data_IF_664213401920
#
_entry.id   IF_664213401920
#
_cell.length_a   1.000
_cell.length_b   1.000
_cell.length_c   1.000
_cell.angle_alpha   90.00
_cell.angle_beta   90.00
_cell.angle_gamma   90.00
#
_symmetry.space_group_name_H-M   'P 1'
#
loop_
_entity.id
_entity.type
_entity.pdbx_description
1 polymer ?
#
# COMPACT_ATOMS: atom_id res chain seq x y z
N UNK A 1 -10.41 13.46 -32.65
CA UNK A 1 -10.48 11.95 -31.86
C UNK A 1 -9.69 11.31 -31.18
N UNK A 2 -8.66 11.35 -31.32
CA UNK A 2 -7.22 10.45 -30.45
C UNK A 2 -6.44 11.17 -29.56
N UNK A 3 -6.42 13.07 -29.47
CA UNK A 3 -5.74 13.41 -28.08
C UNK A 3 -6.79 12.91 -27.08
N UNK A 4 -8.03 13.03 -26.92
CA UNK A 4 -8.57 12.75 -25.85
C UNK A 4 -8.20 11.70 -25.15
N UNK A 5 -8.36 10.52 -26.07
CA UNK A 5 -7.73 9.47 -25.54
C UNK A 5 -6.21 8.99 -25.14
N UNK A 6 -5.60 9.60 -25.82
CA UNK A 6 -4.14 9.74 -25.42
C UNK A 6 -3.73 10.44 -23.87
N UNK A 7 -4.14 11.60 -23.80
CA UNK A 7 -4.36 11.92 -22.56
C UNK A 7 -5.06 11.27 -21.63
N UNK A 8 -5.86 10.39 -21.63
CA UNK A 8 -6.41 9.65 -20.60
C UNK A 8 -5.89 8.79 -20.08
N UNK A 9 -5.09 7.41 -21.18
CA UNK A 9 -4.04 6.72 -21.50
C UNK A 9 -3.25 6.90 -20.55
N UNK A 10 -2.15 8.17 -20.87
CA UNK A 10 -1.24 8.80 -20.23
C UNK A 10 -1.49 8.42 -18.72
N UNK A 11 -2.41 9.42 -18.52
CA UNK A 11 -3.01 9.55 -16.77
C UNK A 11 -3.37 8.37 -15.97
N UNK A 12 -3.91 7.34 -16.94
CA UNK A 12 -4.40 5.99 -16.36
C UNK A 12 -2.58 5.21 -16.31
N UNK A 13 -2.11 5.42 -16.95
CA UNK A 13 -0.78 4.77 -17.05
C UNK A 13 0.22 5.28 -15.74
N UNK A 14 0.35 6.43 -15.53
CA UNK A 14 0.88 7.61 -14.39
C UNK A 14 0.16 7.19 -12.98
N UNK A 15 -1.11 6.80 -12.98
CA UNK A 15 -1.43 6.12 -12.17
C UNK A 15 -1.70 4.69 -11.36
N UNK A 16 -1.61 3.71 -12.35
CA UNK A 16 -1.14 2.56 -12.15
C UNK A 16 0.19 2.35 -12.10
N UNK A 17 1.08 3.08 -12.16
CA UNK A 17 2.54 3.22 -12.03
C UNK A 17 2.90 3.58 -10.98
N UNK A 18 1.93 4.69 -10.17
CA UNK A 18 1.76 4.69 -8.62
C UNK A 18 1.36 4.20 -7.98
N UNK A 19 0.15 2.66 -8.27
CA UNK A 19 -0.22 2.16 -7.89
C UNK A 19 1.01 0.54 -7.65
N UNK A 20 1.71 0.41 -8.38
CA UNK A 20 2.52 -0.61 -8.51
C UNK A 20 3.21 -0.91 -7.28
N UNK A 21 3.68 0.90 -6.82
CA UNK A 21 4.36 0.76 -5.52
C UNK A 21 3.79 0.28 -4.28
N UNK A 22 2.14 0.64 -4.11
CA UNK A 22 1.82 0.19 -2.93
C UNK A 22 1.77 -1.62 -3.22
N UNK A 23 1.35 -2.33 -4.21
CA UNK A 23 1.31 -3.51 -4.61
C UNK A 23 2.42 -4.21 -4.68
N UNK A 24 3.90 -3.49 -4.53
CA UNK A 24 4.77 -4.49 -4.01
C UNK A 24 4.97 -4.36 -2.77
N UNK A 25 4.66 -3.29 -1.86
CA UNK A 25 4.58 -3.41 -0.58
C UNK A 25 3.54 -4.59 0.63
N UNK A 26 2.35 -4.84 -0.20
CA UNK A 26 1.30 -5.52 0.41
C UNK A 26 1.46 -6.75 0.54
N UNK A 27 2.44 -7.59 -0.24
CA UNK A 27 3.02 -9.38 -0.16
C UNK A 27 3.48 -9.53 1.32
N UNK A 28 4.41 -8.52 1.42
CA UNK A 28 5.73 -8.33 2.44
C UNK A 28 4.58 -8.41 3.61
N UNK A 29 4.19 -7.24 4.02
CA UNK A 29 3.60 -7.33 5.05
C UNK A 29 2.92 -8.16 5.12
N UNK A 30 1.46 -8.81 4.22
CA UNK A 30 0.76 -10.15 4.79
C UNK A 30 1.71 -11.54 4.57
N UNK A 31 2.58 -11.60 4.17
CA UNK A 31 4.22 -12.61 4.18
C UNK A 31 4.24 -12.64 5.60
N UNK A 32 4.80 -11.49 6.29
CA UNK A 32 5.22 -11.39 7.77
C UNK A 32 3.97 -12.13 8.66
N UNK A 33 2.60 -11.51 8.37
CA UNK A 33 1.58 -11.39 9.40
C UNK A 33 1.26 -13.17 8.92
N UNK A 34 1.45 -13.93 7.95
CA UNK A 34 1.06 -14.84 7.75
C UNK A 34 2.04 -15.54 8.51
N UNK A 35 2.92 -15.77 8.49
CA UNK A 35 4.29 -16.22 9.36
C UNK A 35 4.11 -16.03 10.97
N UNK A 36 3.59 -14.48 11.31
CA UNK A 36 3.43 -14.45 12.62
C UNK A 36 1.85 -15.26 12.67
N UNK A 37 1.62 -15.20 12.32
CA UNK A 37 0.23 -16.50 12.40
C UNK A 37 0.30 -17.40 12.21
N UNK A 38 1.13 -18.11 11.81
CA UNK A 38 1.78 -19.48 11.78
C UNK A 38 2.54 -19.65 12.98
N UNK A 39 3.38 -18.70 13.39
CA UNK A 39 4.29 -18.58 14.59
C UNK A 39 3.58 -18.76 15.88
N UNK A 40 2.28 -18.39 16.00
CA UNK A 40 1.37 -18.04 17.07
C UNK A 40 0.96 -18.90 16.95
N UNK A 41 0.91 -20.35 16.84
CA UNK A 41 -0.29 -21.16 16.59
C UNK A 41 -0.01 -22.47 17.90
N UNK A 42 -0.56 -22.35 18.78
CA UNK A 42 -0.61 -23.21 19.98
C UNK A 42 -0.05 -24.81 19.46
N UNK A 43 -0.31 -25.17 18.32
CA UNK A 43 0.57 -26.72 17.87
C UNK A 43 1.44 -27.01 17.28
N UNK A 44 2.30 -26.15 17.51
CA UNK A 44 3.26 -25.79 16.75
C UNK A 44 4.61 -24.67 17.88
N UNK A 45 3.98 -24.22 18.79
CA UNK A 45 4.80 -23.44 19.50
C UNK A 45 4.32 -23.45 20.92
N UNK A 46 4.59 -23.90 22.17
CA UNK A 46 3.85 -24.24 23.52
C UNK A 46 3.44 -22.57 23.80
N UNK A 47 1.71 -22.90 24.45
CA UNK A 47 1.77 -21.31 24.81
C UNK A 47 2.08 -20.59 26.05
N UNK A 48 2.90 -21.42 26.22
CA UNK A 48 3.79 -20.51 27.66
C UNK A 48 5.36 -19.57 26.94
N UNK A 49 5.86 -19.88 25.14
CA UNK A 49 6.52 -19.30 24.91
C UNK A 49 6.25 -17.99 24.46
N UNK A 50 7.87 -17.36 24.77
CA UNK A 50 7.96 -15.71 24.62
C UNK A 50 7.43 -15.52 23.48
N UNK A 51 7.82 -16.51 21.99
CA UNK A 51 7.60 -16.33 21.07
C UNK A 51 6.34 -16.06 20.30
N UNK A 52 4.60 -17.00 21.39
CA UNK A 52 3.62 -16.91 21.74
C UNK A 52 3.35 -15.59 21.53
N UNK A 53 3.62 -14.85 22.73
CA UNK A 53 3.22 -13.24 23.09
C UNK A 53 3.83 -12.19 22.35
N UNK A 54 5.37 -12.82 21.49
CA UNK A 54 5.64 -11.63 20.35
C UNK A 54 4.91 -11.93 19.40
N UNK A 55 4.37 -13.03 18.70
CA UNK A 55 3.69 -13.41 17.83
C UNK A 55 2.09 -12.51 17.85
N UNK A 56 1.60 -12.96 18.59
CA UNK A 56 0.24 -11.81 19.30
C UNK A 56 0.92 -10.26 19.17
N UNK A 57 1.64 -10.11 20.18
CA UNK A 57 2.25 -8.57 19.97
C UNK A 57 2.21 -8.23 18.59
N UNK A 58 2.94 -8.76 17.59
CA UNK A 58 3.26 -8.29 16.35
C UNK A 58 1.83 -8.27 15.25
N UNK A 59 1.43 -9.42 15.60
CA UNK A 59 -0.35 -9.21 14.46
C UNK A 59 -1.37 -8.02 14.68
N UNK A 60 -1.19 -7.46 15.89
CA UNK A 60 -1.94 -6.62 16.05
C UNK A 60 -1.68 -5.24 15.83
N UNK A 61 -0.35 -4.61 15.87
CA UNK A 61 0.52 -3.45 15.12
C UNK A 61 0.80 -3.59 13.63
N UNK A 62 0.75 -4.73 13.27
CA UNK A 62 0.90 -5.07 12.04
C UNK A 62 -0.54 -4.48 10.83
N UNK A 63 -1.48 -4.86 11.24
CA UNK A 63 -2.58 -4.20 10.69
C UNK A 63 -2.92 -2.95 10.72
N UNK A 64 -2.30 -2.08 11.97
CA UNK A 64 -2.33 -0.76 11.87
C UNK A 64 -1.53 0.00 11.01
N UNK A 65 -0.10 -0.63 10.97
CA UNK A 65 0.81 0.05 9.63
C UNK A 65 0.26 -0.58 8.38
N UNK A 66 -0.67 -1.77 8.25
CA UNK A 66 -0.87 -1.78 6.84
C UNK A 66 -1.93 -0.57 6.52
N UNK A 67 -2.84 -0.41 7.14
CA UNK A 67 -3.40 1.05 7.67
C UNK A 67 -3.67 2.47 7.38
N UNK A 68 -2.33 2.37 8.13
CA UNK A 68 -1.51 3.66 7.98
C UNK A 68 -0.86 3.85 6.70
N UNK A 69 -0.33 2.91 5.73
CA UNK A 69 0.17 2.96 4.35
C UNK A 69 -0.24 3.13 3.82
N UNK A 70 -1.76 2.33 3.80
CA UNK A 70 -2.62 2.63 3.04
C UNK A 70 -3.37 4.35 2.92
N UNK A 71 -3.70 4.69 3.86
CA UNK A 71 -3.64 5.90 3.81
C UNK A 71 -2.68 7.59 3.63
N UNK A 72 -1.44 6.83 3.78
CA UNK A 72 -1.10 7.62 3.03
C UNK A 72 -0.55 7.35 0.91
N UNK A 73 -0.79 6.41 1.32
CA UNK A 73 -1.09 5.79 -0.39
C UNK A 73 -1.95 6.31 -1.23
N UNK A 74 -3.44 6.51 -0.55
CA UNK A 74 -4.32 7.05 -1.22
C UNK A 74 -4.52 8.72 -1.33
N UNK A 75 -3.88 9.36 0.45
CA UNK A 75 -3.72 11.02 -0.03
C UNK A 75 -2.67 11.21 -0.94
N UNK A 76 -1.22 10.64 -1.31
CA UNK A 76 -0.54 10.73 -2.53
C UNK A 76 -1.16 10.65 -3.38
N UNK A 77 -1.83 9.31 -3.78
CA UNK A 77 -2.85 9.63 -5.07
C UNK A 77 -4.22 10.38 -5.77
N UNK A 78 -4.28 11.27 -3.94
CA UNK A 78 -5.68 12.18 -4.62
C UNK A 78 -4.39 13.06 -4.87
N UNK A 79 -3.42 13.59 -4.39
CA UNK A 79 -2.53 14.85 -4.75
C UNK A 79 -1.97 14.49 -6.00
N UNK A 80 -1.73 13.79 -6.65
CA UNK A 80 -1.02 13.06 -7.54
C UNK A 80 -2.24 13.78 -9.06
N UNK A 81 -3.26 13.08 -8.69
CA UNK A 81 -4.72 13.52 -9.44
C UNK A 81 -4.97 14.91 -9.65
N UNK A 82 -4.75 15.55 -8.62
CA UNK A 82 -5.08 16.74 -8.58
C UNK A 82 -4.00 18.11 -9.13
N UNK A 83 -2.78 17.37 -9.55
CA UNK A 83 -1.70 17.83 -10.20
C UNK A 83 -2.00 17.40 -11.79
N UNK A 84 -2.44 16.63 -12.13
CA UNK A 84 -2.95 16.11 -13.51
C UNK A 84 -4.15 16.64 -13.73
N UNK A 85 -5.34 17.60 -13.09
CA UNK A 85 -6.46 17.72 -13.51
C UNK A 85 -6.48 19.86 -14.22
N UNK A 86 -4.86 20.30 -13.38
CA UNK A 86 -4.47 21.27 -13.80
C UNK A 86 -4.12 21.21 -15.23
N UNK A 87 -4.41 22.47 -15.86
CA UNK A 87 -3.72 22.14 -17.27
C UNK A 87 -2.73 23.33 -17.06
N UNK A 88 -1.49 23.03 -17.96
CA UNK A 88 -0.33 23.51 -18.15
C UNK A 88 -0.87 24.98 -19.02
N UNK A 89 -1.28 26.04 -18.03
CA UNK A 89 -1.74 27.17 -19.15
C UNK A 89 -1.22 28.49 -18.02
N UNK A 90 -0.36 28.56 -17.57
CA UNK A 90 0.56 29.90 -17.38
C UNK A 90 2.20 29.92 -16.97
N UNK A 91 2.76 29.15 -17.88
CA UNK A 91 4.36 29.07 -17.12
C UNK A 91 5.17 29.35 -18.72
N UNK A 92 4.52 29.27 -19.90
CA UNK A 92 5.14 29.67 -20.94
C UNK A 92 4.82 31.44 -21.46
N UNK A 93 5.06 32.06 -20.75
CA UNK A 93 4.82 33.58 -21.29
C UNK A 93 6.77 34.20 -20.87
#
# INVERSE_FOLDING_TARGET
>A
MPEIRQRILENMQKFSRAMIGAVLFLPVIGLIMALSSVLTNPTLIAETSFLHQLGQCSATPFGLYLATSAYYFASASAMAWQRIKKPKSHWFQ
#
